data_IF_364194323375
#
_entry.id   IF_364194323375
#
_cell.length_a   1.000
_cell.length_b   1.000
_cell.length_c   1.000
_cell.angle_alpha   90.00
_cell.angle_beta   90.00
_cell.angle_gamma   90.00
#
_symmetry.space_group_name_H-M   'P 1'
#
loop_
_entity.id
_entity.type
_entity.pdbx_description
1 polymer ?
#
# COMPACT_ATOMS: atom_id res chain seq x y z
N UNK A 1 36.28 8.89 8.05
CA UNK A 1 36.36 7.50 7.74
C UNK A 1 35.47 7.37 6.81
N UNK A 2 35.82 7.26 5.00
CA UNK A 2 34.85 6.85 4.28
C UNK A 2 34.31 5.49 4.22
N UNK A 3 32.92 5.67 4.40
CA UNK A 3 32.15 4.35 4.69
C UNK A 3 32.07 4.05 3.18
N UNK A 4 32.51 2.18 2.84
CA UNK A 4 32.67 2.06 1.04
C UNK A 4 31.47 2.25 0.57
N UNK A 5 32.04 2.04 -0.72
CA UNK A 5 30.61 2.11 -2.01
C UNK A 5 29.59 0.69 -1.69
N UNK A 6 30.90 -0.40 -1.80
CA UNK A 6 30.33 -1.64 -1.70
C UNK A 6 29.21 -1.98 -0.11
N UNK A 7 29.67 -1.39 0.94
CA UNK A 7 28.29 -0.84 2.25
C UNK A 7 27.32 -0.48 1.66
N UNK A 8 27.23 0.60 0.98
CA UNK A 8 25.73 1.43 0.24
C UNK A 8 25.14 0.48 -0.97
N UNK A 9 25.84 -0.09 -1.50
CA UNK A 9 25.19 -0.98 -2.56
C UNK A 9 24.78 -1.95 -2.24
N UNK A 10 25.40 -2.91 -1.25
CA UNK A 10 24.41 -4.05 0.05
C UNK A 10 23.13 -3.14 0.25
N UNK A 11 23.24 -1.95 1.10
CA UNK A 11 22.20 -1.34 2.03
C UNK A 11 21.01 -1.51 1.12
N UNK A 12 21.32 -0.74 -0.28
CA UNK A 12 20.20 -0.62 -1.35
C UNK A 12 20.04 -1.68 -2.04
N UNK A 13 20.59 -2.74 -2.13
CA UNK A 13 20.29 -4.05 -2.70
C UNK A 13 19.32 -5.09 -2.29
N UNK A 14 19.87 -4.66 -0.22
CA UNK A 14 18.51 -5.34 0.56
C UNK A 14 17.40 -4.58 0.65
N UNK A 15 17.57 -3.42 0.86
CA UNK A 15 15.90 -2.56 0.63
C UNK A 15 15.06 -2.77 -0.83
N UNK A 16 15.92 -3.10 -1.54
CA UNK A 16 15.64 -3.75 -3.10
C UNK A 16 14.32 -4.34 -3.28
N UNK A 17 15.17 -6.04 -2.79
CA UNK A 17 15.13 -7.28 -2.40
C UNK A 17 13.72 -7.23 -1.66
N UNK A 18 13.63 -6.35 -0.19
CA UNK A 18 12.57 -6.19 0.51
C UNK A 18 11.62 -5.67 0.11
N UNK A 19 11.18 -4.72 -0.68
CA UNK A 19 10.50 -4.18 -1.26
C UNK A 19 9.57 -4.91 -2.91
N UNK A 20 10.66 -5.61 -3.17
CA UNK A 20 10.21 -6.51 -4.41
C UNK A 20 9.76 -7.82 -3.72
N UNK A 21 9.71 -8.33 -2.79
CA UNK A 21 9.09 -9.38 -1.87
C UNK A 21 8.29 -9.29 -1.38
N UNK A 22 8.12 -7.85 -0.89
CA UNK A 22 6.77 -7.26 -0.51
C UNK A 22 5.71 -6.79 -1.74
N UNK A 23 6.09 -6.70 -2.42
CA UNK A 23 5.02 -6.54 -3.77
C UNK A 23 4.27 -7.80 -4.15
N UNK A 24 5.15 -9.03 -4.51
CA UNK A 24 5.11 -10.07 -4.93
C UNK A 24 4.49 -10.75 -3.64
N UNK A 25 3.99 -10.34 -2.23
CA UNK A 25 3.62 -10.93 -1.44
C UNK A 25 2.16 -10.77 -1.17
N UNK A 26 2.12 -9.28 -1.39
CA UNK A 26 0.83 -8.56 -1.63
C UNK A 26 0.08 -9.23 -2.99
N UNK A 27 0.47 -9.15 -4.11
CA UNK A 27 0.09 -9.54 -4.77
C UNK A 27 -0.70 -11.03 -4.56
N UNK A 28 0.00 -12.18 -3.64
CA UNK A 28 -0.12 -13.38 -3.69
C UNK A 28 -1.53 -13.44 -2.46
N UNK A 29 -1.29 -12.45 -1.62
CA UNK A 29 -2.41 -12.18 -0.76
C UNK A 29 -3.59 -11.65 -1.48
N UNK A 30 -3.95 -10.88 -2.76
CA UNK A 30 -4.78 -10.46 -2.90
C UNK A 30 -5.70 -11.27 -4.23
N UNK A 31 -4.62 -12.10 -4.69
CA UNK A 31 -4.80 -13.48 -5.76
C UNK A 31 -5.76 -14.23 -4.76
N UNK A 32 -5.08 -14.47 -3.46
CA UNK A 32 -5.62 -15.90 -2.83
C UNK A 32 -4.91 -16.89 -2.70
N UNK A 33 -3.55 -16.44 -3.53
CA UNK A 33 -2.59 -17.78 -3.51
C UNK A 33 -1.80 -18.11 -1.83
N UNK A 34 -1.66 -16.79 -1.31
CA UNK A 34 -1.51 -16.98 0.27
C UNK A 34 -2.34 -16.28 0.73
N UNK A 35 -2.86 -16.86 2.16
CA UNK A 35 -3.66 -16.32 2.63
C UNK A 35 -3.29 -15.96 4.33
N UNK A 36 -2.14 -15.90 4.69
CA UNK A 36 -1.82 -15.59 5.84
C UNK A 36 -0.64 -14.43 5.55
N UNK A 37 -0.55 -13.05 6.23
CA UNK A 37 0.13 -11.92 6.30
C UNK A 37 1.17 -11.80 6.57
N UNK A 38 2.30 -12.07 6.06
CA UNK A 38 3.65 -11.88 6.24
C UNK A 38 4.03 -10.48 7.63
N UNK A 39 5.23 -11.12 8.25
CA UNK A 39 5.56 -9.91 9.30
C UNK A 39 7.12 -10.18 8.52
N UNK A 40 7.84 -8.77 9.26
CA UNK A 40 9.34 -8.58 8.82
C UNK A 40 10.06 -9.71 8.87
N UNK A 41 9.58 -10.56 10.04
CA UNK A 41 10.90 -11.67 10.26
C UNK A 41 10.72 -12.61 9.04
N UNK A 42 9.22 -12.62 8.45
CA UNK A 42 9.30 -13.71 7.25
C UNK A 42 10.16 -13.03 5.91
N UNK A 43 9.83 -12.09 6.12
CA UNK A 43 10.77 -11.15 4.68
C UNK A 43 12.62 -11.33 5.17
N UNK A 44 12.79 -11.33 6.13
CA UNK A 44 14.01 -11.26 6.28
C UNK A 44 14.87 -13.17 6.27
N UNK A 45 13.92 -13.85 6.49
CA UNK A 45 14.11 -15.18 6.03
C UNK A 45 14.21 -15.33 4.58
N UNK A 46 13.41 -14.93 3.89
CA UNK A 46 13.48 -14.98 2.12
C UNK A 46 14.57 -14.08 2.16
N UNK A 47 15.19 -13.07 2.45
CA UNK A 47 16.21 -12.89 1.34
C UNK A 47 17.54 -13.18 2.97
N UNK A 48 17.24 -13.99 3.61
CA UNK A 48 18.51 -14.42 4.06
C UNK A 48 19.49 -13.71 5.22
N UNK A 49 18.69 -12.33 5.34
CA UNK A 49 18.81 -11.73 6.87
C UNK A 49 18.36 -11.47 7.82
N UNK A 50 18.97 -11.03 9.15
CA UNK A 50 18.53 -11.15 10.37
C UNK A 50 17.49 -10.53 10.67
N UNK A 51 16.26 -10.14 11.08
CA UNK A 51 15.56 -9.40 10.88
C UNK A 51 15.67 -7.98 11.72
N UNK A 52 16.25 -7.76 12.56
CA UNK A 52 16.87 -6.50 12.74
C UNK A 52 17.83 -5.78 11.98
N UNK A 53 19.00 -6.77 11.18
CA UNK A 53 19.24 -6.24 10.16
C UNK A 53 18.75 -5.61 9.55
N UNK A 54 17.92 -6.76 8.53
CA UNK A 54 17.24 -6.12 7.54
C UNK A 54 16.39 -4.54 7.89
N UNK A 55 15.70 -4.28 9.27
CA UNK A 55 15.10 -3.21 9.49
C UNK A 55 15.79 -1.75 9.98
N UNK A 56 17.09 -2.03 10.67
CA UNK A 56 18.14 -1.35 10.60
C UNK A 56 19.03 -1.09 9.29
N UNK A 57 19.02 -1.53 8.16
CA UNK A 57 19.14 -1.70 6.68
C UNK A 57 18.60 -0.90 5.93
N UNK A 58 17.30 -1.25 6.00
CA UNK A 58 15.61 -0.14 5.46
C UNK A 58 15.99 0.97 5.60
N UNK A 59 15.82 0.77 7.19
CA UNK A 59 15.91 2.70 7.64
C UNK A 59 16.75 3.08 7.15
N UNK A 60 18.56 3.37 7.02
CA UNK A 60 19.65 3.66 6.93
C UNK A 60 19.35 3.69 5.22
N UNK A 61 18.93 2.79 4.59
CA UNK A 61 18.71 3.47 2.93
C UNK A 61 17.91 4.34 2.47
N UNK A 62 16.59 3.97 3.46
CA UNK A 62 15.17 4.93 2.71
C UNK A 62 14.87 6.32 3.67
N UNK A 63 15.32 6.30 4.71
CA UNK A 63 14.58 7.28 5.91
C UNK A 63 13.51 6.33 7.04
N UNK A 64 13.01 5.10 6.02
CA UNK A 64 12.00 4.88 6.71
C UNK A 64 11.90 2.81 7.26
N UNK A 65 10.70 2.67 8.15
CA UNK A 65 10.82 1.42 8.80
C UNK A 65 10.43 0.52 7.57
N UNK A 66 10.39 -0.89 7.88
CA UNK A 66 9.52 -1.81 6.25
C UNK A 66 8.47 -1.62 6.75
N UNK A 67 7.55 -1.92 8.13
CA UNK A 67 6.42 -1.40 8.01
C UNK A 67 5.89 -0.35 7.38
N UNK A 68 6.55 0.77 7.54
CA UNK A 68 6.29 1.97 6.64
C UNK A 68 5.66 2.00 5.03
N UNK A 69 6.63 1.14 4.28
CA UNK A 69 6.51 0.64 3.05
C UNK A 69 5.04 -0.60 3.55
N UNK A 70 5.14 -1.17 4.20
CA UNK A 70 4.17 -2.57 4.35
C UNK A 70 2.32 -1.57 4.12
N UNK A 71 2.54 -0.30 5.19
CA UNK A 71 1.45 0.04 5.33
C UNK A 71 0.99 0.86 3.93
N UNK A 72 1.61 1.65 3.74
CA UNK A 72 1.65 2.52 2.63
C UNK A 72 0.88 1.72 1.54
N UNK A 73 1.81 0.16 1.12
CA UNK A 73 1.30 -0.70 -0.14
C UNK A 73 -0.12 -0.71 -0.22
N UNK A 74 -0.05 -1.35 1.27
CA UNK A 74 -1.69 -2.35 1.63
C UNK A 74 -2.58 -0.65 1.38
N UNK A 75 -2.32 0.17 1.69
CA UNK A 75 -3.33 1.25 1.99
C UNK A 75 -3.57 1.92 0.14
N UNK A 76 -2.40 1.52 -0.51
CA UNK A 76 -2.98 1.97 -1.78
C UNK A 76 -3.45 0.53 -2.74
N UNK A 77 -3.43 -0.74 -1.73
CA UNK A 77 -4.15 -1.77 -2.49
C UNK A 77 -5.43 -1.40 -2.03
N UNK A 78 -5.67 -1.08 -0.56
CA UNK A 78 -7.15 -1.23 -0.10
C UNK A 78 -8.13 0.01 -1.06
N UNK A 79 -7.46 1.24 -1.37
CA UNK A 79 -8.22 2.23 -2.04
C UNK A 79 -8.42 1.53 -3.46
N UNK A 80 -7.71 1.10 -3.80
CA UNK A 80 -8.05 0.45 -5.44
C UNK A 80 -8.81 -0.57 -5.12
N UNK A 81 -9.34 -1.57 -4.65
CA UNK A 81 -10.03 -2.71 -4.18
C UNK A 81 -11.38 -1.67 -3.57
N UNK A 82 -11.64 -0.82 -3.28
CA UNK A 82 -12.76 0.09 -2.85
C UNK A 82 -13.17 0.98 -4.00
N UNK A 83 -12.55 1.29 -4.59
CA UNK A 83 -12.78 1.81 -5.95
C UNK A 83 -14.16 0.82 -6.90
N UNK A 84 -13.96 -0.02 -6.48
CA UNK A 84 -14.56 -0.83 -7.21
C UNK A 84 -15.98 -1.25 -6.57
N UNK A 85 -16.91 -1.29 -6.95
CA UNK A 85 -18.32 -0.99 -6.39
C UNK A 85 -18.93 -2.23 -6.20
N UNK A 86 -18.60 -3.19 -6.92
CA UNK A 86 -18.78 -4.57 -6.99
C UNK A 86 -18.27 -5.50 -6.13
N UNK A 87 -17.14 -4.90 -5.16
CA UNK A 87 -16.41 -5.78 -4.29
C UNK A 87 -17.00 -5.00 -2.66
N UNK A 88 -17.72 -6.02 -2.13
CA UNK A 88 -17.80 -4.98 -0.81
C UNK A 88 -16.91 -5.10 0.20
N UNK A 89 -17.51 -4.37 1.21
CA UNK A 89 -16.20 -3.54 2.09
C UNK A 89 -15.44 -4.94 2.70
N UNK A 90 -16.32 -6.01 3.28
CA UNK A 90 -15.99 -6.82 4.02
C UNK A 90 -15.29 -7.85 3.39
N UNK A 91 -15.82 -8.08 2.13
CA UNK A 91 -14.64 -8.68 1.05
C UNK A 91 -13.42 -8.05 1.09
N UNK A 92 -13.17 -7.26 0.77
CA UNK A 92 -11.68 -6.22 0.88
C UNK A 92 -11.09 -6.22 2.40
N UNK A 93 -11.68 -5.92 3.23
CA UNK A 93 -11.35 -6.61 4.61
C UNK A 93 -10.78 -8.14 4.90
N UNK A 94 -11.45 -9.22 4.51
CA UNK A 94 -11.05 -10.01 4.53
C UNK A 94 -9.90 -10.49 3.41
N UNK A 95 -10.05 -10.25 1.87
CA UNK A 95 -8.92 -10.11 1.31
C UNK A 95 -7.73 -9.61 1.57
N UNK A 96 -7.30 -9.06 2.58
CA UNK A 96 -6.39 -8.46 2.89
C UNK A 96 -5.95 -8.79 4.32
N UNK A 97 -6.99 -10.16 4.56
CA UNK A 97 -6.63 -10.90 5.58
C UNK A 97 -6.91 -10.17 7.15
N UNK A 98 -8.17 -8.92 7.17
CA UNK A 98 -8.33 -8.22 8.59
C UNK A 98 -9.81 -8.94 9.04
N UNK A 99 -9.87 -8.74 10.23
CA UNK A 99 -10.96 -8.71 10.36
C UNK A 99 -12.20 -7.38 10.32
N UNK A 100 -13.22 -7.13 9.60
CA UNK A 100 -13.70 -5.99 9.18
C UNK A 100 -14.03 -4.55 10.04
N UNK A 101 -14.23 -5.22 11.10
CA UNK A 101 -13.86 -3.96 12.60
C UNK A 101 -12.67 -3.36 12.12
N UNK A 102 -11.43 -4.23 12.26
CA UNK A 102 -10.17 -4.19 12.27
C UNK A 102 -9.59 -3.27 10.68
N UNK A 103 -10.07 -3.53 9.67
CA UNK A 103 -9.89 -3.19 8.82
C UNK A 103 -10.03 -1.55 9.07
N UNK A 104 -11.43 -1.40 9.24
CA UNK A 104 -11.91 0.20 9.24
C UNK A 104 -11.28 0.83 10.46
N UNK A 105 -10.78 0.40 11.49
CA UNK A 105 -9.76 1.07 12.48
C UNK A 105 -8.71 1.37 11.17
N UNK A 106 -7.87 0.32 10.96
CA UNK A 106 -6.54 0.61 9.87
C UNK A 106 -6.46 2.00 8.95
N UNK A 107 -7.43 1.58 8.17
CA UNK A 107 -7.98 2.68 7.48
C UNK A 107 -8.00 3.88 7.60
N UNK A 108 -9.15 3.77 8.64
CA UNK A 108 -9.32 5.33 9.15
C UNK A 108 -7.80 5.82 9.63
N UNK A 109 -7.50 5.39 10.34
CA UNK A 109 -6.30 5.58 10.84
C UNK A 109 -4.94 6.41 10.17
N UNK A 110 -5.14 5.89 9.05
CA UNK A 110 -4.24 6.09 7.84
C UNK A 110 -4.83 7.34 6.29
N UNK A 111 -5.89 6.79 6.34
CA UNK A 111 -6.28 8.14 5.25
C UNK A 111 -7.45 8.95 6.12
N UNK A 112 -7.68 8.85 7.39
CA UNK A 112 -9.02 10.13 7.72
C UNK A 112 -10.37 9.74 7.81
N UNK A 113 -10.72 8.87 6.86
CA UNK A 113 -11.76 8.28 6.40
C UNK A 113 -11.76 7.12 6.89
N UNK A 114 -13.25 6.59 7.06
CA UNK A 114 -13.76 5.31 7.21
C UNK A 114 -13.72 4.52 5.60
N UNK A 115 -13.48 3.41 5.43
CA UNK A 115 -13.52 2.56 4.35
C UNK A 115 -15.26 3.13 3.32
N UNK A 116 -16.17 3.13 3.93
CA UNK A 116 -17.28 4.20 3.16
C UNK A 116 -17.21 4.91 3.27
N UNK A 117 -16.81 5.74 3.86
CA UNK A 117 -16.30 7.58 3.49
C UNK A 117 -16.06 7.51 2.57
N UNK A 118 -14.55 6.96 2.15
CA UNK A 118 -13.54 7.07 1.09
C UNK A 118 -14.24 7.07 0.19
N UNK A 119 -14.88 5.32 -0.26
CA UNK A 119 -15.95 5.35 -1.06
C UNK A 119 -16.47 5.95 -1.67
N UNK A 120 -17.38 6.53 -0.79
CA UNK A 120 -18.52 7.53 -1.74
C UNK A 120 -17.97 8.87 -1.57
N UNK A 121 -16.49 9.40 -1.24
CA UNK A 121 -15.87 10.06 -1.80
C UNK A 121 -15.32 10.16 -3.05
N UNK A 122 -14.84 9.08 -2.93
CA UNK A 122 -14.19 8.77 -4.45
C UNK A 122 -15.10 9.00 -5.64
N UNK A 123 -16.82 8.36 -5.26
CA UNK A 123 -17.38 8.60 -6.64
C UNK A 123 -18.05 9.47 -6.50
N UNK A 124 -18.46 10.34 -5.76
CA UNK A 124 -18.71 11.67 -5.72
C UNK A 124 -17.81 12.79 -6.46
N UNK A 125 -16.42 12.70 -5.94
CA UNK A 125 -14.86 13.08 -6.91
C UNK A 125 -14.82 12.93 -8.56
N UNK A 126 -15.55 11.82 -8.72
CA UNK A 126 -15.57 11.47 -10.29
C UNK A 126 -16.86 12.22 -10.94
N UNK A 127 -18.11 12.25 -10.28
CA UNK A 127 -19.52 12.45 -10.92
C UNK A 127 -18.70 14.40 -10.67
N UNK A 128 -18.63 14.82 -9.82
CA UNK A 128 -17.49 16.47 -9.89
C UNK A 128 -16.49 16.70 -10.92
N UNK A 129 -15.71 16.00 -11.31
CA UNK A 129 -14.25 15.84 -12.04
C UNK A 129 -15.13 15.11 -13.61
N UNK A 130 -16.23 14.35 -13.84
CA UNK A 130 -16.97 14.58 -14.92
C UNK A 130 -17.58 15.86 -14.87
N UNK A 131 -18.54 16.69 -14.15
CA UNK A 131 -19.32 17.37 -14.29
C UNK A 131 -18.36 18.85 -14.52
N UNK A 132 -17.60 19.11 -13.94
CA UNK A 132 -16.43 19.79 -14.21
C UNK A 132 -15.80 20.18 -15.66
N UNK A 133 -15.68 18.45 -16.24
CA UNK A 133 -15.08 18.28 -17.96
C UNK A 133 -16.19 18.71 -18.89
N UNK A 134 -17.52 18.96 -18.62
CA UNK A 134 -18.76 19.30 -18.66
C UNK A 134 -19.37 20.34 -19.16
N UNK A 135 -19.04 21.28 -18.02
CA UNK A 135 -18.99 22.38 -18.10
C UNK A 135 -17.89 23.61 -18.44
N UNK A 136 -16.70 22.63 -18.50
CA UNK A 136 -15.21 23.28 -19.52
C UNK A 136 -15.62 22.99 -20.99
N UNK A 137 -15.97 22.13 -21.27
CA UNK A 137 -16.28 21.95 -22.79
C UNK A 137 -17.53 22.87 -23.54
N UNK A 138 -18.59 23.16 -22.55
CA UNK A 138 -19.43 24.46 -22.77
C UNK A 138 -18.63 25.41 -22.35
N UNK A 139 -18.29 25.81 -21.38
CA UNK A 139 -17.57 27.17 -21.65
C UNK A 139 -16.37 27.69 -22.55
N UNK A 140 -16.07 26.71 -23.50
CA UNK A 140 -14.93 26.67 -23.93
C UNK A 140 -15.88 26.65 -25.37
N UNK A 141 -17.22 27.21 -25.37
CA UNK A 141 -17.58 27.46 -26.79
C UNK A 141 -17.22 28.49 -27.14
N UNK A 142 -16.79 28.65 -28.77
CA UNK A 142 -16.13 29.98 -29.20
C UNK A 142 -17.61 30.75 -29.37
N UNK A 143 -17.39 31.54 -28.66
CA UNK A 143 -17.98 32.93 -29.52
C UNK A 143 -17.90 32.93 -29.44
#
# INVERSE_FOLDING_TARGET
MKIPQKFFARQHEIAADYLKELDKHLDDIVSGRVTEMFEVRDFAELIHVHPTHLSNTIKSATGHSPCYFFEERLMDISKSMLQNMSIPISEVARTLTYDPSNFTKFFKHFSGQTPKQYRESYFLGLNNETQLETDKKLKVSPF
#
